data_IF_868385927882
#
_entry.id   IF_868385927882
#
_cell.length_a   1.000
_cell.length_b   1.000
_cell.length_c   1.000
_cell.angle_alpha   90.00
_cell.angle_beta   90.00
_cell.angle_gamma   90.00
#
_symmetry.space_group_name_H-M   'P 1'
#
loop_
_entity.id
_entity.type
_entity.pdbx_description
1 polymer ?
#
# COMPACT_ATOMS: atom_id res chain seq x y z
N UNK A 1 -4.08 17.71 0.70
CA UNK A 1 -4.12 17.71 -0.30
C UNK A 1 -4.01 15.86 -0.21
N UNK A 2 -5.07 15.72 -1.58
CA UNK A 2 -5.05 14.16 -1.76
C UNK A 2 -3.72 14.23 -2.77
N UNK A 3 -2.72 13.11 -2.65
CA UNK A 3 -1.72 12.75 -3.19
C UNK A 3 -1.62 12.93 -4.76
N UNK A 4 -1.68 13.79 -5.35
CA UNK A 4 -1.70 13.98 -7.08
C UNK A 4 -0.22 12.80 -7.16
N UNK A 5 0.61 12.99 -6.44
CA UNK A 5 1.89 12.68 -6.68
C UNK A 5 1.62 10.81 -6.95
N UNK A 6 0.56 10.04 -6.53
CA UNK A 6 0.37 8.84 -6.61
C UNK A 6 -0.02 8.31 -8.12
N UNK A 7 -0.18 9.42 -9.15
CA UNK A 7 -0.62 9.19 -10.28
C UNK A 7 0.87 8.46 -11.13
N UNK A 8 1.97 9.46 -11.11
CA UNK A 8 3.03 8.60 -11.72
C UNK A 8 3.18 7.19 -11.17
N UNK A 9 3.47 7.61 -9.25
CA UNK A 9 3.52 6.36 -8.84
C UNK A 9 2.94 5.13 -8.93
N UNK A 10 1.45 5.13 -9.11
CA UNK A 10 0.67 3.72 -9.78
C UNK A 10 1.16 3.52 -10.97
N UNK A 11 1.43 4.38 -12.01
CA UNK A 11 1.47 3.69 -13.19
C UNK A 11 3.49 3.35 -13.21
N UNK A 12 3.83 3.65 -12.95
CA UNK A 12 5.37 3.53 -12.76
C UNK A 12 5.73 2.38 -11.69
N UNK A 13 5.70 2.43 -10.32
CA UNK A 13 5.99 1.89 -8.91
C UNK A 13 5.02 0.65 -8.73
N UNK A 14 5.73 -0.06 -8.02
CA UNK A 14 5.26 -1.14 -7.35
C UNK A 14 4.69 -0.34 -5.84
N UNK A 15 3.52 0.92 -5.94
CA UNK A 15 3.30 1.39 -4.91
C UNK A 15 3.13 0.60 -3.18
N UNK A 16 4.06 1.15 -2.21
CA UNK A 16 3.93 0.37 -1.36
C UNK A 16 2.11 0.89 -1.04
N UNK A 17 1.67 -0.30 -0.68
CA UNK A 17 0.24 0.08 0.03
C UNK A 17 0.36 -0.82 1.40
N UNK A 18 -0.41 -0.31 2.36
CA UNK A 18 -0.65 -0.12 3.28
C UNK A 18 -1.09 -2.00 3.67
N UNK A 19 -0.89 -3.06 4.18
CA UNK A 19 -1.06 -4.29 4.14
C UNK A 19 -0.26 -4.94 5.97
N UNK A 20 -1.74 -5.71 6.61
CA UNK A 20 -1.43 -6.52 7.74
C UNK A 20 -0.36 -7.78 7.39
N UNK A 21 -0.29 -7.96 5.71
CA UNK A 21 -0.08 -9.58 5.16
C UNK A 21 1.75 -9.84 5.40
N UNK A 22 2.41 -8.56 5.81
CA UNK A 22 4.07 -8.99 5.80
C UNK A 22 4.46 -8.08 6.96
N UNK A 23 5.41 -8.75 7.97
CA UNK A 23 6.12 -7.97 8.80
C UNK A 23 6.53 -6.07 8.38
N UNK A 24 6.77 -6.07 7.52
CA UNK A 24 6.66 -5.16 7.15
C UNK A 24 6.01 -3.75 6.35
N UNK A 25 4.94 -4.12 6.91
CA UNK A 25 3.10 -3.53 6.88
C UNK A 25 2.75 -2.72 5.84
N UNK A 26 3.14 -3.36 4.51
CA UNK A 26 2.98 -3.00 3.26
C UNK A 26 3.23 -4.18 2.17
N UNK A 27 2.16 -4.09 1.15
CA UNK A 27 2.57 -4.85 -0.23
C UNK A 27 3.17 -4.01 -1.25
N UNK A 28 2.98 -4.61 -2.42
CA UNK A 28 3.49 -4.20 -3.81
C UNK A 28 2.12 -3.74 -4.51
N UNK A 29 1.49 -2.68 -4.69
CA UNK A 29 0.43 -2.43 -5.98
C UNK A 29 1.15 -2.90 -7.18
N UNK A 30 0.17 -3.90 -7.78
CA UNK A 30 0.37 -4.19 -9.41
C UNK A 30 0.68 -3.13 -10.26
N UNK A 31 1.65 -2.71 -10.24
CA UNK A 31 1.85 -1.85 -11.88
C UNK A 31 0.66 -2.16 -12.64
N UNK A 32 0.50 -0.67 -13.47
CA UNK A 32 -0.34 -0.70 -14.64
C UNK A 32 -1.81 -0.72 -14.45
N UNK A 33 -2.25 -1.08 -12.85
CA UNK A 33 -2.98 -1.14 -12.23
C UNK A 33 -4.09 0.34 -12.04
N UNK A 34 -5.55 0.61 -11.72
CA UNK A 34 -5.54 1.87 -11.67
C UNK A 34 -4.71 2.66 -10.33
N UNK A 35 -4.77 4.11 -10.24
CA UNK A 35 -4.11 4.46 -9.21
C UNK A 35 -4.70 3.86 -7.29
N UNK A 36 -4.14 3.48 -6.33
CA UNK A 36 -4.52 2.90 -5.31
C UNK A 36 -5.29 4.47 -4.80
N UNK A 37 -5.97 3.60 -3.59
CA UNK A 37 -6.61 5.31 -2.72
C UNK A 37 -6.04 5.71 -1.90
N UNK A 38 -5.73 6.72 -1.50
CA UNK A 38 -4.65 7.84 -0.74
C UNK A 38 -4.32 7.16 0.95
N UNK A 39 -5.82 6.52 1.33
CA UNK A 39 -5.83 5.85 2.56
C UNK A 39 -5.09 4.36 2.36
N UNK A 40 -4.90 4.04 1.15
CA UNK A 40 -4.49 2.59 1.12
C UNK A 40 -2.97 2.50 1.08
N UNK A 41 -2.21 4.06 0.89
CA UNK A 41 -0.85 3.63 0.50
C UNK A 41 -0.35 3.81 2.05
N UNK A 42 0.97 2.93 2.27
CA UNK A 42 1.57 2.45 3.13
C UNK A 42 2.53 3.41 4.10
N UNK A 43 2.99 3.42 5.23
CA UNK A 43 3.33 4.62 5.82
C UNK A 43 4.60 4.41 5.34
N UNK A 44 5.44 5.88 5.31
CA UNK A 44 7.33 5.79 4.65
C UNK A 44 7.84 5.39 5.71
N UNK A 45 7.64 5.68 7.30
CA UNK A 45 8.12 4.93 8.53
C UNK A 45 7.81 3.58 8.63
N UNK A 46 9.40 2.80 8.64
CA UNK A 46 9.02 1.29 9.05
C UNK A 46 8.44 0.79 10.26
N UNK A 47 8.05 -0.44 9.83
CA UNK A 47 7.35 -0.94 11.30
C UNK A 47 7.77 -1.26 11.96
N UNK A 48 8.79 -1.43 12.50
CA UNK A 48 9.88 -1.48 13.47
C UNK A 48 10.02 -0.19 13.75
N UNK A 49 10.67 0.63 12.71
CA UNK A 49 10.46 2.22 13.94
C UNK A 49 9.24 2.61 14.30
N UNK A 50 8.14 2.54 13.68
CA UNK A 50 6.93 2.82 14.31
C UNK A 50 6.90 1.98 15.74
N UNK A 51 6.94 0.66 15.94
CA UNK A 51 6.78 0.16 17.22
C UNK A 51 7.87 0.85 18.12
N UNK A 52 9.01 1.20 17.91
CA UNK A 52 10.06 1.38 19.06
C UNK A 52 9.40 2.85 19.18
N UNK A 53 8.19 3.67 18.10
CA UNK A 53 7.63 4.90 19.03
C UNK A 53 6.92 4.03 20.47
N UNK A 54 5.93 3.63 19.83
CA UNK A 54 4.98 2.89 21.05
C UNK A 54 5.40 2.40 22.30
N UNK A 55 7.33 2.20 22.53
CA UNK A 55 7.72 2.02 23.60
C UNK A 55 7.67 0.13 23.77
N UNK A 56 8.83 -0.44 24.31
CA UNK A 56 8.89 -1.84 24.70
C UNK A 56 7.45 -2.28 25.93
N UNK A 57 6.07 -2.54 24.64
CA UNK A 57 4.68 -2.97 25.57
C UNK A 57 3.80 -2.81 24.73
N UNK A 58 3.57 -1.93 24.11
CA UNK A 58 2.43 -1.70 23.61
C UNK A 58 1.95 -2.51 21.94
N UNK A 59 1.91 -3.82 21.84
CA UNK A 59 1.20 -4.13 20.65
C UNK A 59 0.41 -3.63 19.79
N UNK A 60 0.71 -3.53 18.57
CA UNK A 60 -0.14 -3.22 17.15
C UNK A 60 -1.14 -4.01 17.05
N UNK A 61 -2.43 -3.76 16.98
CA UNK A 61 -3.48 -4.69 16.35
C UNK A 61 -3.41 -4.76 14.65
N UNK A 62 -3.45 -5.88 13.91
CA UNK A 62 -3.20 -6.27 12.75
C UNK A 62 -4.61 -7.06 12.67
N UNK A 63 -5.49 -7.10 11.33
CA UNK A 63 -6.15 -7.96 11.11
C UNK A 63 -6.06 -8.29 9.93
N UNK A 64 -5.88 -9.57 9.43
CA UNK A 64 -5.78 -10.27 8.35
C UNK A 64 -6.35 -11.46 7.63
N UNK A 65 -7.42 -11.65 7.08
CA UNK A 65 -8.11 -12.88 6.43
C UNK A 65 -6.46 -14.26 6.06
N UNK A 66 -6.71 -14.71 7.15
CA UNK A 66 -5.78 -15.49 6.94
C UNK A 66 -6.15 -17.27 6.22
N UNK A 67 -5.45 -17.56 5.72
CA UNK A 67 -5.11 -19.07 4.91
C UNK A 67 -4.56 -19.71 5.51
N UNK A 68 -4.33 -20.92 6.52
CA UNK A 68 -6.05 -21.81 6.68
C UNK A 68 -6.55 -20.47 7.62
N UNK A 69 -8.14 -21.28 7.71
CA UNK A 69 -8.86 -20.31 8.46
C UNK A 69 -9.02 -20.37 10.08
N UNK A 70 -7.80 -21.45 10.32
CA UNK A 70 -8.00 -22.05 12.03
C UNK A 70 -7.01 -20.65 12.61
N UNK A 71 -6.18 -20.05 11.81
CA UNK A 71 -4.78 -19.35 12.38
C UNK A 71 -5.84 -18.00 12.85
N UNK A 72 -6.86 -17.47 12.72
CA UNK A 72 -7.49 -16.37 13.41
C UNK A 72 -7.08 -15.52 12.57
N UNK A 73 -8.35 -14.16 12.43
CA UNK A 73 -7.90 -13.03 11.67
C UNK A 73 -6.83 -11.72 12.42
N UNK A 74 -7.36 -11.85 13.78
CA UNK A 74 -6.38 -11.20 14.96
C UNK A 74 -4.77 -11.18 15.05
N UNK A 75 -3.89 -10.45 15.08
CA UNK A 75 -2.45 -10.61 15.34
C UNK A 75 -1.79 -9.38 16.04
N UNK A 76 -1.01 -9.58 16.74
CA UNK A 76 -0.57 -8.44 17.62
C UNK A 76 1.21 -8.33 17.18
N UNK A 77 1.78 -7.21 16.83
CA UNK A 77 2.45 -6.94 16.26
C UNK A 77 3.47 -6.22 17.78
N UNK A 78 4.89 -6.56 18.36
CA UNK A 78 5.79 -6.32 18.91
C UNK A 78 7.07 -6.10 18.60
N UNK A 79 7.38 -5.10 19.31
CA UNK A 79 9.34 -4.79 19.56
C UNK A 79 9.75 -5.53 20.55
N UNK A 80 10.31 -6.81 19.81
CA UNK A 80 11.42 -7.98 20.88
C UNK A 80 12.88 -7.25 21.24
N UNK A 81 13.27 -6.77 20.11
CA UNK A 81 14.55 -6.28 20.36
C UNK A 81 14.46 -4.84 19.57
N UNK A 82 15.36 -3.91 20.34
CA UNK A 82 16.05 -2.85 19.38
C UNK A 82 17.67 -2.70 19.74
N UNK A 83 18.59 -2.38 18.63
CA UNK A 83 20.14 -2.06 18.76
C UNK A 83 20.34 -1.51 18.16
N UNK A 84 20.96 -0.17 18.84
CA UNK A 84 20.94 1.15 18.08
C UNK A 84 22.22 1.68 17.62
N UNK A 85 22.70 1.93 17.01
CA UNK A 85 24.01 2.92 16.92
C UNK A 85 24.03 4.03 15.69
N UNK A 86 24.87 4.98 16.20
CA UNK A 86 24.26 6.35 15.20
C UNK A 86 24.77 5.62 13.66
N UNK A 87 25.45 4.60 13.53
CA UNK A 87 25.41 4.32 11.92
C UNK A 87 24.88 2.75 11.62
N UNK A 88 24.07 2.12 12.34
CA UNK A 88 23.07 1.37 12.50
C UNK A 88 22.52 0.69 13.17
N UNK A 89 21.24 0.18 12.80
CA UNK A 89 20.13 -0.33 14.02
C UNK A 89 19.22 -1.08 13.67
N UNK A 90 19.36 -2.34 14.44
CA UNK A 90 18.53 -3.45 14.39
C UNK A 90 17.86 -3.60 15.10
N UNK A 91 16.41 -4.48 14.64
CA UNK A 91 15.57 -4.64 15.20
C UNK A 91 14.92 -5.97 14.93
N UNK A 92 14.11 -6.60 16.55
CA UNK A 92 13.74 -8.09 16.22
C UNK A 92 12.07 -7.43 16.58
N UNK A 93 10.96 -8.06 15.25
CA UNK A 93 9.76 -7.91 15.45
C UNK A 93 8.59 -9.06 15.56
N UNK A 94 8.16 -9.34 16.51
CA UNK A 94 7.40 -10.66 16.43
C UNK A 94 5.83 -10.39 16.26
N UNK A 95 5.53 -10.90 15.91
CA UNK A 95 4.09 -11.15 15.50
C UNK A 95 2.96 -12.39 16.46
N UNK A 96 2.24 -12.47 17.18
CA UNK A 96 1.07 -13.07 17.98
C UNK A 96 0.07 -13.10 17.50
N UNK A 97 -0.50 -14.45 17.19
CA UNK A 97 -1.99 -14.78 17.33
C UNK A 97 -2.84 -14.94 18.12
N UNK A 98 -3.36 -14.38 18.69
CA UNK A 98 -4.04 -15.02 20.27
C UNK A 98 -5.98 -16.15 19.70
N UNK A 99 -5.53 -15.25 19.05
CA UNK A 99 -7.33 -16.22 18.54
C UNK A 99 -6.88 -17.73 18.10
N UNK A 100 -5.79 -18.20 17.57
CA UNK A 100 -5.49 -19.39 17.44
C UNK A 100 -5.35 -20.24 18.57
N UNK A 101 -4.73 -19.53 19.60
CA UNK A 101 -4.18 -19.68 20.81
C UNK A 101 -5.31 -20.29 21.64
N UNK A 102 -6.23 -19.49 21.41
CA UNK A 102 -7.92 -19.54 22.42
C UNK A 102 -8.66 -20.78 21.64
N UNK A 103 -8.72 -20.86 20.85
CA UNK A 103 -9.12 -21.67 19.85
C UNK A 103 -8.20 -22.79 20.80
N UNK A 104 -7.15 -23.28 20.07
CA UNK A 104 -6.38 -24.38 19.85
C UNK A 104 -6.50 -25.09 21.63
N UNK A 105 -6.40 -23.90 22.89
CA UNK A 105 -6.87 -24.10 24.22
C UNK A 105 -8.36 -24.76 24.29
N UNK A 106 -9.49 -23.61 24.62
CA UNK A 106 -10.67 -24.60 24.09
C UNK A 106 -10.85 -25.50 23.55
N UNK A 107 -9.95 -26.16 22.38
CA UNK A 107 -10.46 -27.70 21.78
C UNK A 107 -9.97 -28.52 22.56
N UNK A 108 -8.99 -28.37 23.20
CA UNK A 108 -7.88 -29.16 24.17
C UNK A 108 -9.03 -29.51 25.28
N UNK A 109 -9.51 -28.42 25.86
CA UNK A 109 -10.33 -28.06 27.42
C UNK A 109 -11.49 -29.18 26.56
N UNK A 110 -12.32 -28.78 25.58
CA UNK A 110 -13.32 -29.19 25.26
C UNK A 110 -13.73 -30.90 25.20
N UNK A 111 -12.20 -31.67 24.99
CA UNK A 111 -12.25 -33.14 24.42
C UNK A 111 -11.28 -33.69 25.12
N UNK A 112 -11.29 -32.95 26.82
CA UNK A 112 -10.72 -33.75 27.98
C UNK A 112 -11.50 -34.13 28.87
N UNK A 113 -12.06 -35.66 29.28
CA UNK A 113 -12.71 -35.82 29.79
C UNK A 113 -12.14 -35.94 31.65
N UNK A 114 -11.01 -35.58 31.80
CA UNK A 114 -10.51 -35.00 33.18
C UNK A 114 -9.71 -34.13 32.86
N UNK A 115 -9.50 -33.13 34.15
CA UNK A 115 -8.83 -32.16 34.18
C UNK A 115 -7.89 -32.76 35.26
N UNK A 116 -6.61 -33.56 33.86
CA UNK A 116 -5.42 -33.57 35.18
C UNK A 116 -4.22 -33.35 34.82
N UNK A 117 -3.14 -34.14 35.14
CA UNK A 117 -1.80 -33.24 34.73
C UNK A 117 -1.01 -32.97 33.29
N UNK A 118 -2.10 -34.45 32.37
CA UNK A 118 -1.20 -34.45 30.91
C UNK A 118 -2.24 -33.31 30.24
N UNK A 119 -3.72 -32.77 30.87
CA UNK A 119 -4.43 -32.10 29.90
C UNK A 119 -3.52 -30.55 30.09
N UNK A 120 -2.99 -30.21 31.41
CA UNK A 120 -2.54 -29.21 31.70
C UNK A 120 -0.84 -28.92 30.88
N UNK A 121 -0.43 -30.58 30.40
CA UNK A 121 1.14 -30.23 29.92
C UNK A 121 0.37 -29.95 28.06
N UNK A 122 -0.76 -30.68 27.77
CA UNK A 122 -1.01 -30.37 26.36
C UNK A 122 -1.69 -29.10 26.03
N UNK A 123 -1.91 -28.69 26.94
CA UNK A 123 -2.58 -26.77 26.92
C UNK A 123 -1.20 -25.65 27.01
N UNK A 124 -0.04 -26.66 27.84
CA UNK A 124 0.86 -25.35 28.15
C UNK A 124 2.23 -25.72 26.58
N UNK A 125 1.93 -26.84 26.02
CA UNK A 125 2.28 -27.15 23.78
C UNK A 125 2.05 -26.25 23.42
N UNK A 126 0.76 -26.14 23.72
CA UNK A 126 -0.23 -24.80 22.79
C UNK A 126 0.69 -23.74 22.79
N UNK A 127 0.90 -23.09 23.76
CA UNK A 127 1.78 -21.88 24.03
C UNK A 127 3.24 -21.48 23.37
N UNK A 128 4.14 -23.11 23.07
CA UNK A 128 5.14 -22.86 22.31
C UNK A 128 5.01 -23.56 20.95
N UNK A 129 3.57 -23.43 20.25
CA UNK A 129 3.43 -23.81 18.88
C UNK A 129 4.19 -22.92 18.43
N UNK A 130 5.03 -23.09 17.27
CA UNK A 130 5.28 -22.29 16.25
C UNK A 130 4.96 -21.45 15.68
N UNK A 131 3.43 -22.19 15.16
CA UNK A 131 2.64 -21.36 14.11
C UNK A 131 1.99 -20.15 14.88
N UNK A 132 1.87 -20.02 16.04
CA UNK A 132 1.25 -18.78 16.67
C UNK A 132 2.45 -17.56 16.67
N UNK A 133 3.83 -17.86 16.01
CA UNK A 133 4.28 -16.96 16.42
C UNK A 133 5.09 -16.45 14.81
N UNK A 134 5.29 -15.68 14.56
CA UNK A 134 5.99 -14.72 13.06
C UNK A 134 7.39 -13.91 13.80
N UNK A 135 8.57 -13.82 13.01
CA UNK A 135 9.33 -13.05 13.30
C UNK A 135 10.03 -12.51 12.47
N UNK A 136 10.67 -11.01 12.40
CA UNK A 136 11.02 -10.34 11.39
C UNK A 136 12.44 -9.22 11.72
N UNK A 137 13.45 -9.70 10.97
CA UNK A 137 14.92 -9.26 11.50
C UNK A 137 14.94 -8.02 10.42
N UNK A 138 15.18 -7.01 10.97
CA UNK A 138 14.90 -5.61 10.14
C UNK A 138 16.46 -4.82 10.50
N UNK A 139 17.51 -4.84 10.04
CA UNK A 139 18.70 -4.22 9.90
C UNK A 139 18.81 -3.12 8.96
N UNK A 140 19.36 -1.96 9.28
CA UNK A 140 19.48 -0.36 8.50
C UNK A 140 21.28 0.06 8.52
N UNK A 141 21.88 -0.01 8.01
CA UNK A 141 22.62 0.54 7.88
C UNK A 141 23.06 1.88 6.96
N UNK A 142 23.31 2.94 7.71
CA UNK A 142 24.19 4.48 7.06
C UNK A 142 25.23 4.41 6.87
N UNK A 143 25.81 4.75 5.77
CA UNK A 143 26.78 4.87 5.23
C UNK A 143 27.16 6.06 4.59
N UNK A 144 27.79 7.17 5.53
CA UNK A 144 28.00 8.66 4.68
C UNK A 144 28.53 8.46 3.43
N UNK A 145 28.48 9.69 2.85
CA UNK A 145 27.62 11.07 2.80
C UNK A 145 26.29 10.85 2.69
N UNK A 146 25.84 9.93 1.94
CA UNK A 146 24.30 9.43 1.45
C UNK A 146 23.83 8.91 1.57
N UNK A 147 24.11 7.52 1.32
CA UNK A 147 23.69 5.82 1.31
C UNK A 147 23.06 5.27 2.70
N UNK A 148 22.33 4.75 2.05
CA UNK A 148 21.72 3.63 3.17
C UNK A 148 21.23 2.58 2.71
N UNK A 149 21.51 1.22 3.62
CA UNK A 149 20.72 0.04 3.17
C UNK A 149 20.15 -0.46 3.99
N UNK A 150 19.29 -1.03 3.71
CA UNK A 150 17.84 -1.93 4.25
C UNK A 150 18.23 -3.63 4.63
N UNK A 151 18.29 -4.07 4.98
CA UNK A 151 17.81 -5.85 5.31
C UNK A 151 16.55 -6.08 5.98
N UNK A 152 15.85 -7.12 5.36
CA UNK A 152 15.08 -7.76 5.99
C UNK A 152 14.31 -8.84 5.83
N UNK A 153 14.33 -9.70 7.18
CA UNK A 153 13.97 -11.07 7.13
C UNK A 153 12.75 -11.33 7.57
N UNK A 154 11.87 -11.55 7.18
CA UNK A 154 10.50 -12.00 7.75
C UNK A 154 10.37 -14.29 7.92
N UNK A 155 10.31 -14.58 8.67
CA UNK A 155 9.58 -15.80 8.82
C UNK A 155 8.99 -16.39 9.69
N UNK A 156 7.24 -16.79 9.02
CA UNK A 156 6.48 -17.24 9.64
C UNK A 156 6.38 -18.95 10.19
N UNK A 157 6.07 -19.04 11.04
CA UNK A 157 5.82 -20.48 11.80
C UNK A 157 5.35 -21.64 11.58
N UNK A 158 3.99 -21.22 9.96
CA UNK A 158 3.82 -22.18 9.65
C UNK A 158 4.01 -22.35 8.44
N UNK A 159 4.64 -21.38 7.57
CA UNK A 159 5.15 -21.21 6.34
C UNK A 159 6.53 -21.41 5.76
N UNK A 160 7.20 -22.36 5.33
CA UNK A 160 8.17 -22.52 5.47
C UNK A 160 9.48 -21.55 4.22
N UNK A 161 8.14 -21.03 4.12
CA UNK A 161 9.08 -19.58 2.89
C UNK A 161 9.02 -18.48 3.73
N UNK A 162 10.80 -17.90 3.78
CA UNK A 162 12.05 -17.24 4.42
C UNK A 162 11.31 -15.75 3.30
N UNK A 163 11.03 -14.81 3.96
CA UNK A 163 10.85 -13.89 2.85
C UNK A 163 12.46 -12.79 3.28
N UNK A 164 12.79 -12.26 2.40
CA UNK A 164 14.03 -11.67 2.07
C UNK A 164 14.05 -10.45 1.44
N UNK A 165 14.57 -9.15 1.84
CA UNK A 165 14.39 -8.25 0.79
C UNK A 165 15.88 -7.45 1.39
N UNK A 166 16.44 -6.73 0.07
CA UNK A 166 17.36 -5.84 0.44
C UNK A 166 16.53 -3.96 -0.27
N UNK A 167 17.30 -3.61 0.54
CA UNK A 167 16.83 -2.20 -0.47
C UNK A 167 18.20 -1.28 -0.09
N UNK A 168 18.79 -0.51 -1.16
CA UNK A 168 19.78 0.18 -1.11
C UNK A 168 19.13 1.58 -1.72
N UNK A 169 19.14 2.49 -0.50
CA UNK A 169 18.96 3.78 -0.75
C UNK A 169 20.14 4.97 -1.31
N UNK A 170 20.08 5.87 -2.13
CA UNK A 170 21.43 6.62 -2.26
C UNK A 170 20.77 8.00 -3.03
N UNK A 171 21.41 9.48 -1.89
CA UNK A 171 20.92 10.19 -2.39
C UNK A 171 21.73 11.28 -2.98
N UNK A 172 21.14 11.91 -4.40
CA UNK A 172 21.91 12.19 -5.49
C UNK A 172 21.39 13.88 -4.92
N UNK A 173 21.75 15.03 -5.57
CA UNK A 173 21.33 16.44 -5.44
C UNK A 173 20.24 16.91 -5.96
N UNK A 174 19.27 16.36 -6.82
CA UNK A 174 18.01 15.98 -7.11
C UNK A 174 17.56 15.07 -7.38
N UNK A 175 18.10 14.04 -7.29
CA UNK A 175 17.35 12.70 -7.79
C UNK A 175 17.57 11.94 -6.35
N UNK A 176 16.84 10.73 -6.45
CA UNK A 176 16.74 9.62 -5.16
C UNK A 176 17.13 8.25 -6.30
N UNK A 177 18.05 7.59 -5.80
CA UNK A 177 18.34 6.25 -6.28
C UNK A 177 17.99 5.27 -5.34
N UNK A 178 16.97 4.13 -6.24
CA UNK A 178 16.19 3.09 -5.16
C UNK A 178 16.84 2.16 -5.67
N UNK A 179 17.35 0.77 -5.39
CA UNK A 179 17.55 -0.28 -5.58
C UNK A 179 17.28 -1.42 -4.69
N UNK A 180 15.88 -2.17 -5.27
CA UNK A 180 15.20 -2.98 -4.31
C UNK A 180 15.03 -4.78 -4.62
N UNK A 181 15.89 -5.67 -3.95
CA UNK A 181 15.71 -6.76 -4.43
C UNK A 181 14.51 -7.82 -3.23
N UNK A 182 14.10 -8.60 -3.79
CA UNK A 182 12.92 -9.17 -2.47
C UNK A 182 12.62 -10.53 -3.10
N UNK A 183 12.81 -11.89 -2.42
CA UNK A 183 12.73 -12.75 -2.37
C UNK A 183 11.77 -14.02 -1.40
N UNK A 184 10.71 -13.90 -1.24
CA UNK A 184 9.52 -13.75 -2.18
C UNK A 184 9.04 -12.30 -1.87
N UNK A 185 8.79 -11.27 -3.28
CA UNK A 185 7.95 -10.25 -2.79
C UNK A 185 6.34 -10.63 -2.79
N UNK A 186 5.55 -9.79 -1.56
CA UNK A 186 3.84 -9.69 -2.19
C UNK A 186 3.67 -8.21 -2.69
N UNK A 187 3.10 -8.75 -3.45
CA UNK A 187 1.35 -7.64 -4.78
C UNK A 187 0.37 -8.17 -4.34
N UNK A 188 -0.24 -6.92 -4.33
CA UNK A 188 -1.51 -6.20 -4.39
C UNK A 188 -2.46 -6.47 -5.70
N UNK A 189 -3.30 -6.87 -5.93
CA UNK A 189 -3.96 -6.18 -7.25
C UNK A 189 -5.60 -5.42 -6.93
N UNK A 190 -5.72 -4.48 -8.10
CA UNK A 190 -6.68 -3.66 -8.12
C UNK A 190 -8.19 -4.88 -7.15
N UNK A 191 -8.44 -6.06 -7.60
CA UNK A 191 -9.49 -6.85 -7.00
C UNK A 191 -9.19 -6.87 -5.52
N UNK A 192 -8.26 -7.00 -4.95
CA UNK A 192 -7.67 -7.14 -3.46
C UNK A 192 -7.24 -8.38 -3.64
N UNK A 193 -6.15 -9.38 -4.35
CA UNK A 193 -6.15 -10.30 -4.54
C UNK A 193 -4.66 -10.18 -4.04
N UNK A 194 -3.98 -11.07 -3.56
CA UNK A 194 -2.58 -11.05 -3.21
C UNK A 194 -1.88 -12.22 -4.19
N UNK A 195 -0.57 -11.75 -4.63
CA UNK A 195 0.38 -12.24 -5.70
C UNK A 195 1.71 -11.97 -4.79
N UNK A 196 2.31 -14.03 -4.43
CA UNK A 196 3.49 -13.82 -4.00
C UNK A 196 4.41 -14.36 -5.41
N UNK A 197 5.32 -13.36 -6.20
CA UNK A 197 6.43 -13.22 -6.88
C UNK A 197 7.43 -13.97 -6.02
N UNK A 198 8.21 -14.91 -7.18
CA UNK A 198 9.77 -15.57 -5.96
C UNK A 198 10.80 -14.83 -6.41
N UNK A 199 10.85 -13.68 -6.73
CA UNK A 199 12.17 -13.07 -7.15
C UNK A 199 11.58 -11.41 -7.62
N UNK A 200 11.78 -10.34 -6.88
CA UNK A 200 11.54 -8.88 -7.67
C UNK A 200 12.79 -8.57 -7.46
N UNK A 201 13.55 -7.90 -8.85
CA UNK A 201 14.52 -7.05 -8.44
C UNK A 201 14.05 -5.65 -9.23
N UNK A 202 14.36 -4.14 -8.64
CA UNK A 202 13.92 -3.14 -9.17
C UNK A 202 15.25 -1.86 -8.53
N UNK A 203 15.39 -0.86 -10.16
CA UNK A 203 16.08 -0.25 -9.68
C UNK A 203 15.89 0.74 -10.58
N UNK A 204 15.62 2.06 -9.67
CA UNK A 204 14.45 3.25 -9.85
C UNK A 204 14.94 4.45 -9.53
N UNK A 205 15.38 5.30 -10.23
CA UNK A 205 15.94 7.04 -10.36
C UNK A 205 14.92 7.74 -10.49
N UNK A 206 14.57 8.62 -9.27
CA UNK A 206 13.37 9.59 -9.26
C UNK A 206 13.62 10.63 -8.94
N UNK A 207 13.37 11.84 -10.07
CA UNK A 207 13.99 13.60 -9.51
C UNK A 207 12.68 13.50 -8.23
N UNK A 208 13.56 14.58 -7.63
CA UNK A 208 13.11 15.15 -6.65
C UNK A 208 11.52 16.43 -7.17
N UNK A 209 11.13 17.11 -6.21
CA UNK A 209 10.09 17.54 -6.90
C UNK A 209 10.56 19.11 -7.00
N UNK A 210 10.74 19.59 -8.32
CA UNK A 210 10.75 20.99 -9.06
C UNK A 210 10.30 21.71 -8.63
N UNK A 211 10.47 23.07 -8.53
CA UNK A 211 9.93 24.06 -8.80
C UNK A 211 8.52 24.28 -9.62
N UNK A 212 8.91 23.64 -10.73
CA UNK A 212 8.25 23.93 -11.64
C UNK A 212 7.17 23.11 -12.35
N UNK A 213 7.23 21.94 -10.98
CA UNK A 213 6.28 20.72 -10.95
C UNK A 213 6.62 19.68 -12.11
N UNK A 214 7.53 19.76 -12.73
CA UNK A 214 8.03 18.53 -13.52
C UNK A 214 8.55 17.46 -12.64
N UNK A 215 8.39 16.02 -13.21
CA UNK A 215 8.84 14.82 -12.28
C UNK A 215 9.17 14.07 -13.30
N UNK A 216 9.97 13.68 -13.30
CA UNK A 216 10.47 12.12 -14.13
C UNK A 216 11.31 11.29 -13.27
N UNK A 217 11.01 9.72 -13.83
CA UNK A 217 11.47 8.34 -13.08
C UNK A 217 11.59 7.46 -14.49
N UNK A 218 13.00 7.13 -14.17
CA UNK A 218 13.42 5.60 -14.92
C UNK A 218 13.74 4.92 -14.10
N UNK A 219 13.25 3.45 -14.61
CA UNK A 219 14.16 2.50 -13.94
C UNK A 219 13.73 0.93 -14.97
N UNK A 220 15.12 -0.51 -14.78
CA UNK A 220 14.37 -1.05 -14.25
C UNK A 220 14.12 -2.11 -13.80
N UNK A 221 13.45 -2.99 -13.96
CA UNK A 221 12.40 -3.81 -13.06
C UNK A 221 12.40 -5.34 -13.87
N UNK A 222 12.95 -6.50 -13.00
CA UNK A 222 13.15 -7.64 -12.95
C UNK A 222 12.33 -8.81 -12.33
N UNK A 223 11.11 -9.11 -12.93
CA UNK A 223 10.72 -10.45 -12.03
C UNK A 223 11.28 -11.35 -12.63
N UNK A 224 11.11 -12.54 -11.86
CA UNK A 224 11.34 -14.16 -11.83
C UNK A 224 10.47 -15.22 -10.92
N UNK A 225 10.44 -16.00 -11.50
CA UNK A 225 9.74 -17.50 -11.13
C UNK A 225 7.99 -17.22 -11.56
N UNK A 226 7.22 -18.16 -11.46
CA UNK A 226 5.72 -17.79 -11.83
C UNK A 226 5.35 -17.07 -10.15
N UNK A 227 4.39 -16.20 -10.02
CA UNK A 227 3.48 -15.99 -9.60
C UNK A 227 2.43 -16.93 -8.40
N UNK A 228 2.39 -16.86 -7.10
CA UNK A 228 1.59 -18.01 -6.88
C UNK A 228 -0.12 -16.58 -6.28
N UNK A 229 -0.89 -17.29 -6.59
CA UNK A 229 -2.33 -16.53 -5.63
C UNK A 229 -1.75 -17.28 -4.52
N UNK A 230 -1.61 -16.41 -3.44
CA UNK A 230 -1.78 -16.50 -1.92
C UNK A 230 -3.27 -17.13 -1.28
N UNK A 231 -4.33 -16.80 -2.57
CA UNK A 231 -5.79 -16.84 -2.19
C UNK A 231 -5.53 -17.92 -3.22
N UNK A 232 -6.36 -19.31 -3.07
CA UNK A 232 -6.80 -20.23 -4.07
C UNK A 232 -7.46 -19.93 -5.29
N UNK A 233 -8.01 -18.97 -5.12
CA UNK A 233 -9.10 -19.21 -6.52
C UNK A 233 -8.11 -18.94 -7.97
N UNK A 234 -8.48 -19.70 -8.43
CA UNK A 234 -8.10 -20.08 -10.32
C UNK A 234 -8.09 -18.49 -10.86
N UNK A 235 -7.28 -17.51 -10.55
CA UNK A 235 -6.98 -16.39 -11.48
C UNK A 235 -5.90 -16.03 -12.23
N UNK A 236 -5.69 -16.01 -12.87
CA UNK A 236 -4.56 -15.80 -13.98
C UNK A 236 -3.64 -14.71 -13.51
N UNK A 237 -2.83 -15.25 -13.34
CA UNK A 237 -1.85 -14.01 -12.51
C UNK A 237 -1.62 -12.49 -14.10
N UNK A 238 -1.54 -11.50 -12.85
CA UNK A 238 -1.49 -10.15 -13.84
C UNK A 238 -0.47 -9.78 -14.81
N UNK A 239 -0.57 -9.55 -16.17
CA UNK A 239 0.88 -9.89 -16.85
C UNK A 239 2.01 -8.84 -16.62
N UNK A 240 1.84 -7.86 -15.44
CA UNK A 240 2.64 -7.03 -15.00
C UNK A 240 3.69 -8.08 -14.29
N UNK A 241 3.06 -8.97 -13.41
CA UNK A 241 3.90 -9.65 -12.98
C UNK A 241 4.47 -10.70 -13.54
N UNK A 242 4.69 -11.57 -14.38
CA UNK A 242 5.09 -12.38 -15.25
C UNK A 242 6.36 -12.21 -15.31
N UNK A 243 7.35 -13.09 -15.54
CA UNK A 243 8.45 -13.40 -15.31
C UNK A 243 9.26 -12.24 -16.56
N UNK A 244 10.21 -11.81 -16.32
CA UNK A 244 10.98 -10.78 -17.50
C UNK A 244 11.54 -9.43 -16.96
N UNK A 245 12.13 -9.12 -17.57
CA UNK A 245 13.59 -7.64 -17.74
C UNK A 245 12.68 -6.60 -18.56
N UNK A 246 11.88 -5.74 -17.57
CA UNK A 246 11.40 -4.22 -18.54
C UNK A 246 11.82 -2.87 -18.03
N UNK A 247 12.70 -2.33 -18.87
CA UNK A 247 12.50 -0.67 -18.72
C UNK A 247 11.58 -0.06 -18.51
N UNK A 248 11.26 0.81 -17.65
CA UNK A 248 10.10 2.11 -17.83
C UNK A 248 10.44 3.37 -17.53
N UNK A 249 9.79 4.50 -18.45
CA UNK A 249 10.42 5.60 -17.94
C UNK A 249 8.61 6.26 -18.02
N UNK A 250 8.68 7.36 -16.81
CA UNK A 250 7.54 8.24 -16.67
C UNK A 250 7.64 9.45 -16.70
N UNK A 251 6.43 10.75 -16.91
CA UNK A 251 7.30 12.09 -16.54
C UNK A 251 5.73 12.54 -16.19
N UNK A 252 5.84 13.41 -15.58
CA UNK A 252 4.49 14.24 -15.41
C UNK A 252 4.70 15.81 -15.27
N UNK A 253 3.47 16.08 -15.44
CA UNK A 253 3.77 17.72 -14.27
C UNK A 253 2.07 18.23 -13.92
N UNK A 254 2.73 18.48 -12.86
CA UNK A 254 1.78 18.95 -11.87
C UNK A 254 1.24 20.63 -11.42
N UNK A 255 0.49 20.54 -11.72
CA UNK A 255 0.24 22.29 -11.45
C UNK A 255 -1.31 22.42 -10.58
N UNK A 256 -1.10 23.36 -9.47
CA UNK A 256 -2.34 23.02 -8.34
C UNK A 256 -2.53 24.96 -8.37
N UNK A 257 -3.98 25.13 -8.71
CA UNK A 257 -4.44 26.99 -8.38
C UNK A 257 -5.74 26.75 -7.26
N UNK A 258 -4.94 27.78 -6.26
CA UNK A 258 -5.55 28.01 -4.74
C UNK A 258 -6.78 29.02 -5.64
N UNK A 259 -8.27 28.79 -5.06
CA UNK A 259 -9.57 29.76 -5.10
C UNK A 259 -9.29 30.33 -3.76
N UNK A 260 -8.86 29.99 -2.99
CA UNK A 260 -9.06 30.46 -1.47
C UNK A 260 -8.14 29.90 -0.51
N UNK A 261 -7.24 30.75 0.06
CA UNK A 261 -6.55 29.87 1.01
C UNK A 261 -6.21 31.24 2.34
N UNK A 262 -6.14 30.79 3.25
CA UNK A 262 -6.52 31.87 4.37
C UNK A 262 -4.88 31.09 4.86
N UNK A 263 -4.33 32.77 5.20
CA UNK A 263 -3.07 32.89 5.31
C UNK A 263 -2.06 33.53 6.74
N UNK A 264 -3.43 33.41 7.52
CA UNK A 264 -3.41 34.57 8.64
C UNK A 264 -2.61 34.08 9.74
N UNK A 265 -2.44 32.65 9.60
CA UNK A 265 -1.55 32.10 10.67
C UNK A 265 -0.14 32.63 10.58
N UNK A 266 0.43 33.35 9.60
CA UNK A 266 1.82 33.59 9.49
C UNK A 266 2.04 34.76 9.95
N UNK A 267 0.79 35.91 10.22
CA UNK A 267 0.97 37.07 10.53
C UNK A 267 0.28 37.18 12.14
N UNK A 268 0.11 36.84 12.64
CA UNK A 268 -0.57 36.66 14.10
C UNK A 268 0.56 35.67 15.20
N UNK A 269 1.47 36.47 15.95
CA UNK A 269 2.38 35.36 16.63
C UNK A 269 1.80 35.67 18.15
N UNK A 270 0.75 36.18 18.26
CA UNK A 270 0.06 36.49 19.56
C UNK A 270 -0.46 35.57 20.66
N UNK A 271 -1.02 34.41 19.84
CA UNK A 271 -1.98 33.84 20.43
C UNK A 271 -1.65 32.03 19.98
N UNK A 272 -0.99 31.52 20.93
CA UNK A 272 -0.24 30.16 21.32
C UNK A 272 -1.10 29.00 20.58
N UNK A 273 -2.20 29.32 19.69
CA UNK A 273 -3.31 28.03 19.35
C UNK A 273 -2.17 27.08 18.29
N UNK A 274 -1.85 26.35 18.85
CA UNK A 274 -1.13 24.87 17.37
C UNK A 274 -1.88 24.49 17.39
N UNK A 275 -1.98 23.94 16.22
CA UNK A 275 -3.19 23.13 15.02
C UNK A 275 -2.64 21.82 15.80
N UNK A 276 -3.76 20.42 15.97
CA UNK A 276 -3.18 19.50 15.71
C UNK A 276 -2.31 18.50 14.99
N UNK A 277 -2.46 18.92 13.60
CA UNK A 277 -1.69 18.61 12.93
C UNK A 277 -1.35 19.49 11.37
N UNK A 278 0.09 20.50 11.60
CA UNK A 278 0.27 21.36 10.75
C UNK A 278 -0.31 21.13 9.18
N UNK A 279 -0.48 19.96 8.83
CA UNK A 279 -0.94 20.41 7.39
C UNK A 279 -2.01 20.70 7.29
N UNK A 280 -3.00 20.51 8.44
CA UNK A 280 -4.23 20.89 8.32
C UNK A 280 -4.22 22.67 8.61
N UNK A 281 -3.45 22.91 8.90
CA UNK A 281 -3.36 24.63 9.58
C UNK A 281 -4.12 25.38 8.66
N UNK A 282 -3.79 25.35 7.36
CA UNK A 282 -4.21 26.16 6.45
C UNK A 282 -5.66 25.70 5.82
N UNK A 283 -6.77 26.74 5.61
CA UNK A 283 -7.96 25.70 5.20
C UNK A 283 -7.92 26.60 3.92
N UNK A 284 -8.15 25.97 2.66
CA UNK A 284 -8.31 26.00 1.41
C UNK A 284 -9.37 25.16 0.71
N UNK A 285 -9.21 25.95 -0.61
CA UNK A 285 -10.50 25.59 -1.77
C UNK A 285 -8.99 25.63 -2.78
N UNK A 286 -8.84 24.14 -3.47
CA UNK A 286 -7.67 24.20 -4.46
C UNK A 286 -8.54 23.63 -5.78
N UNK A 287 -8.10 23.42 -6.88
CA UNK A 287 -7.87 22.51 -8.11
C UNK A 287 -6.78 22.37 -8.24
N UNK A 288 -6.32 21.00 -8.63
CA UNK A 288 -4.96 20.47 -8.87
C UNK A 288 -5.04 19.54 -10.05
N UNK A 289 -3.82 19.77 -10.42
CA UNK A 289 -4.35 18.88 -12.02
C UNK A 289 -2.96 17.89 -12.66
N UNK A 290 -2.88 16.68 -12.54
CA UNK A 290 -1.38 16.46 -13.31
C UNK A 290 -1.77 15.74 -14.48
N UNK A 291 -1.15 15.74 -15.36
CA UNK A 291 -0.78 15.17 -17.03
C UNK A 291 0.25 14.13 -16.44
N UNK A 292 0.77 13.27 -17.55
CA UNK A 292 1.82 12.65 -17.39
C UNK A 292 1.74 11.36 -18.41
N UNK A 293 2.78 10.99 -19.13
CA UNK A 293 2.87 10.12 -20.05
C UNK A 293 3.56 8.69 -19.26
N UNK A 294 3.31 7.76 -19.44
CA UNK A 294 4.22 6.18 -19.20
C UNK A 294 5.12 5.85 -20.58
N UNK A 295 5.85 5.31 -20.27
CA UNK A 295 7.05 4.35 -21.08
C UNK A 295 7.01 3.01 -20.86
N UNK A 296 7.07 1.48 -21.28
CA UNK A 296 7.62 0.44 -20.34
C UNK A 296 8.03 0.04 -22.46
N UNK A 297 9.09 -0.60 -21.91
CA UNK A 297 9.97 -1.80 -22.82
C UNK A 297 9.80 -3.04 -22.05
N UNK A 298 9.46 -4.45 -22.48
CA UNK A 298 10.52 -5.47 -22.11
C UNK A 298 11.08 -6.13 -22.92
N UNK A 299 12.59 -5.86 -22.78
CA UNK A 299 14.22 -6.45 -22.83
C UNK A 299 13.66 -7.76 -23.21
N UNK A 300 13.68 -8.47 -22.06
CA UNK A 300 13.42 -9.66 -21.86
C UNK A 300 12.22 -10.15 -21.38
N UNK A 301 11.20 -11.10 -21.73
CA UNK A 301 10.43 -11.85 -21.29
C UNK A 301 11.02 -13.16 -20.94
N UNK A 302 10.59 -13.07 -20.12
CA UNK A 302 10.38 -14.86 -19.69
C UNK A 302 10.36 -16.13 -20.44
N UNK A 303 10.90 -17.09 -20.76
CA UNK A 303 10.33 -18.01 -21.67
C UNK A 303 8.97 -17.94 -21.67
N UNK A 304 8.59 -18.21 -22.81
CA UNK A 304 6.87 -18.63 -23.08
C UNK A 304 6.85 -20.14 -22.46
N UNK A 305 6.59 -20.41 -21.36
CA UNK A 305 6.39 -21.67 -21.66
C UNK A 305 5.15 -22.58 -21.92
N UNK A 306 6.02 -22.68 -23.48
CA UNK A 306 5.35 -23.43 -24.78
C UNK A 306 6.24 -24.63 -24.17
N UNK A 307 5.03 -26.13 -23.79
CA UNK A 307 5.00 -27.01 -24.14
C UNK A 307 6.90 -27.63 -23.86
N UNK A 308 6.92 -28.26 -22.64
CA UNK A 308 7.43 -29.40 -22.38
C UNK A 308 6.77 -30.43 -21.47
N UNK A 309 6.08 -31.35 -21.74
CA UNK A 309 5.56 -32.69 -21.11
C UNK A 309 4.93 -32.32 -19.44
N UNK A 310 3.68 -31.96 -18.92
CA UNK A 310 3.28 -32.63 -17.54
C UNK A 310 2.12 -32.66 -18.09
N UNK A 311 1.24 -33.48 -18.02
CA UNK A 311 -0.23 -33.49 -18.34
C UNK A 311 -1.33 -32.71 -17.35
N UNK A 312 -0.97 -31.95 -16.47
CA UNK A 312 -1.32 -32.05 -14.96
C UNK A 312 -1.80 -30.46 -14.70
N UNK A 313 -0.67 -29.22 -15.06
CA UNK A 313 -1.12 -28.11 -14.80
C UNK A 313 -1.88 -27.22 -15.75
N UNK A 314 -3.19 -26.47 -15.29
CA UNK A 314 -3.74 -25.80 -16.25
C UNK A 314 -3.25 -24.84 -16.91
N UNK A 315 -3.32 -24.52 -18.41
CA UNK A 315 -3.03 -23.84 -18.97
C UNK A 315 -2.91 -22.42 -18.64
N UNK A 316 -1.91 -21.61 -18.17
CA UNK A 316 -2.30 -20.08 -17.96
C UNK A 316 -1.99 -19.67 -19.32
N UNK A 317 -3.01 -19.15 -19.90
CA UNK A 317 -3.62 -18.68 -20.88
C UNK A 317 -2.64 -17.18 -21.04
N UNK A 318 -2.05 -17.38 -22.53
CA UNK A 318 -0.89 -16.80 -23.16
C UNK A 318 -1.46 -15.37 -23.71
N UNK A 319 -2.26 -14.61 -22.79
CA UNK A 319 -2.13 -12.92 -23.53
C UNK A 319 -1.05 -12.34 -23.75
N UNK A 320 -0.54 -12.18 -24.67
CA UNK A 320 0.75 -12.05 -25.55
C UNK A 320 1.02 -10.63 -25.16
N UNK A 321 1.93 -10.08 -23.82
CA UNK A 321 2.27 -9.38 -23.42
C UNK A 321 3.11 -8.20 -24.52
N UNK A 322 3.08 -6.88 -24.88
CA UNK A 322 3.08 -6.34 -25.77
C UNK A 322 4.66 -5.99 -25.87
N UNK A 323 5.97 -5.82 -26.21
CA UNK A 323 7.36 -5.40 -26.58
C UNK A 323 7.32 -4.42 -25.94
N UNK A 324 6.42 -3.30 -26.30
CA UNK A 324 6.42 -1.76 -25.83
C UNK A 324 5.20 -1.60 -25.57
N UNK A 325 5.17 -0.33 -24.89
CA UNK A 325 4.03 0.18 -24.22
C UNK A 325 3.72 1.29 -23.66
N UNK A 326 2.80 1.80 -24.60
CA UNK A 326 3.04 3.64 -24.20
C UNK A 326 2.07 4.30 -24.00
N UNK A 327 1.41 4.83 -22.63
CA UNK A 327 0.52 5.78 -22.53
C UNK A 327 0.54 7.19 -21.70
N UNK A 328 -0.58 7.48 -21.43
CA UNK A 328 -0.80 8.55 -21.57
C UNK A 328 -1.96 9.00 -20.18
N UNK A 329 -1.80 9.53 -18.54
CA UNK A 329 -2.20 9.26 -17.69
C UNK A 329 -2.37 10.73 -17.04
N UNK A 330 -3.76 10.92 -16.60
CA UNK A 330 -4.39 12.18 -15.84
C UNK A 330 -5.02 12.32 -14.81
N UNK A 331 -5.08 13.30 -14.09
CA UNK A 331 -6.00 13.19 -12.84
C UNK A 331 -6.25 14.15 -12.55
N UNK A 332 -7.28 15.07 -12.08
CA UNK A 332 -7.79 16.15 -11.68
C UNK A 332 -8.54 16.06 -10.30
N UNK A 333 -7.88 16.72 -9.20
CA UNK A 333 -8.42 16.63 -8.00
C UNK A 333 -9.11 18.30 -7.99
N UNK A 334 -9.78 18.37 -6.55
CA UNK A 334 -10.57 19.58 -6.05
C UNK A 334 -10.62 19.00 -4.65
N UNK A 335 -9.69 20.22 -3.89
CA UNK A 335 -9.97 19.64 -2.63
C UNK A 335 -10.33 21.15 -1.93
N UNK A 336 -11.38 20.99 -1.03
CA UNK A 336 -12.10 22.01 0.05
C UNK A 336 -11.72 21.83 1.27
N UNK A 337 -10.99 22.53 2.01
CA UNK A 337 -10.61 22.64 3.37
C UNK A 337 -11.44 23.54 4.49
N UNK A 338 -12.47 23.10 5.21
CA UNK A 338 -13.09 24.33 6.27
C UNK A 338 -11.99 24.03 7.71
N UNK A 339 -11.84 24.94 8.47
CA UNK A 339 -11.23 25.00 9.44
C UNK A 339 -9.77 24.62 9.61
N UNK A 340 -9.34 24.99 10.78
CA UNK A 340 -7.80 24.88 11.03
C UNK A 340 -7.53 23.68 12.01
N UNK A 341 -7.90 23.00 12.65
CA UNK A 341 -8.33 21.51 13.41
C UNK A 341 -7.19 22.05 14.61
N UNK A 342 -8.01 23.40 15.34
CA UNK A 342 -7.52 23.78 16.69
C UNK A 342 -8.40 23.32 17.49
N UNK A 343 -9.61 23.53 17.47
CA UNK A 343 -10.64 23.28 17.93
C UNK A 343 -11.16 21.99 18.51
N UNK A 344 -11.80 22.31 19.87
CA UNK A 344 -12.03 20.87 20.48
C UNK A 344 -12.86 19.70 19.84
N UNK A 345 -13.99 20.60 18.91
CA UNK A 345 -14.71 20.05 18.31
C UNK A 345 -15.60 20.98 16.97
N UNK A 346 -15.75 20.28 16.04
CA UNK A 346 -16.28 20.52 14.64
C UNK A 346 -15.39 21.36 13.92
N UNK A 347 -14.42 21.85 14.27
CA UNK A 347 -13.26 22.54 13.30
C UNK A 347 -13.29 22.02 11.56
N UNK A 348 -12.27 21.18 11.65
CA UNK A 348 -12.36 19.96 10.27
C UNK A 348 -12.94 19.43 9.79
N UNK A 349 -13.68 20.24 8.73
CA UNK A 349 -14.01 19.16 7.31
C UNK A 349 -13.26 19.75 6.75
N UNK A 350 -13.32 18.02 5.65
CA UNK A 350 -13.02 18.06 4.31
C UNK A 350 -12.99 16.98 3.64
N UNK A 351 -13.22 17.35 2.43
CA UNK A 351 -13.90 17.08 0.69
C UNK A 351 -12.35 17.19 -0.49
N UNK A 352 -12.25 15.83 -0.77
CA UNK A 352 -11.64 15.87 -1.69
C UNK A 352 -11.80 15.11 -2.66
N UNK A 353 -12.35 15.59 -4.05
CA UNK A 353 -12.66 15.04 -5.21
C UNK A 353 -11.82 14.83 -6.21
N UNK A 354 -11.36 13.35 -6.55
CA UNK A 354 -10.47 13.13 -7.30
C UNK A 354 -10.78 12.16 -8.92
N UNK A 355 -10.75 13.25 -9.88
CA UNK A 355 -11.04 12.20 -11.44
C UNK A 355 -9.67 11.67 -11.84
N UNK A 356 -9.83 10.19 -12.02
CA UNK A 356 -8.22 9.43 -12.26
C UNK A 356 -8.52 9.16 -14.02
N UNK A 357 -7.83 8.99 -14.86
CA UNK A 357 -7.37 8.36 -15.72
C UNK A 357 -6.47 7.85 -16.06
N UNK A 358 -6.17 6.36 -15.50
CA UNK A 358 -5.19 5.87 -15.94
C UNK A 358 -4.25 5.53 -17.34
N UNK A 359 -5.39 5.30 -18.20
CA UNK A 359 -4.55 5.55 -19.45
C UNK A 359 -5.99 5.87 -20.60
N UNK A 360 -5.38 7.43 -21.14
CA UNK A 360 -6.25 7.52 -22.36
C UNK A 360 -6.57 7.23 -23.26
N UNK A 361 -5.06 6.41 -23.55
CA UNK A 361 -5.06 5.68 -24.94
C UNK A 361 -5.90 4.71 -25.14
N UNK A 362 -6.33 3.62 -23.75
CA UNK A 362 -7.49 2.94 -23.83
C UNK A 362 -8.74 3.16 -23.71
N UNK A 363 -8.74 3.99 -23.44
CA UNK A 363 -10.37 5.25 -22.98
C UNK A 363 -11.10 5.67 -24.11
N UNK A 364 -9.83 6.20 -25.16
CA UNK A 364 -9.72 6.82 -26.53
C UNK A 364 -10.68 5.64 -27.65
N UNK A 365 -9.73 4.23 -27.20
CA UNK A 365 -10.19 3.38 -28.19
C UNK A 365 -11.73 3.05 -28.03
N UNK A 366 -11.90 3.05 -26.63
CA UNK A 366 -13.06 2.68 -25.92
C UNK A 366 -14.21 3.16 -26.57
N UNK A 367 -14.43 4.49 -26.18
CA UNK A 367 -14.85 5.43 -26.51
C UNK A 367 -15.37 5.80 -28.39
N UNK A 368 -14.14 4.82 -29.25
CA UNK A 368 -14.74 5.14 -30.37
C UNK A 368 -14.98 3.65 -30.56
N UNK A 369 -14.93 2.23 -30.12
CA UNK A 369 -15.20 1.34 -30.59
C UNK A 369 -16.75 1.32 -29.97
N UNK A 370 -16.86 1.90 -28.99
CA UNK A 370 -18.45 2.01 -28.26
C UNK A 370 -19.32 2.67 -29.35
N UNK A 371 -18.94 2.84 -30.53
CA UNK A 371 -19.79 3.83 -31.58
C UNK A 371 -20.09 2.39 -32.56
N UNK A 372 -19.44 1.47 -32.34
CA UNK A 372 -19.29 0.44 -33.65
C UNK A 372 -19.55 -0.69 -33.37
N UNK A 373 -20.13 -1.83 -31.96
CA UNK A 373 -20.41 -2.87 -31.81
C UNK A 373 -21.03 -2.89 -30.30
N UNK A 374 -21.93 -3.58 -30.41
CA UNK A 374 -23.34 -4.07 -29.19
C UNK A 374 -22.75 -5.49 -28.78
N UNK A 375 -21.24 -5.66 -28.68
CA UNK A 375 -20.94 -7.25 -28.72
C UNK A 375 -19.66 -7.05 -28.51
N UNK A 376 -18.67 -6.44 -26.93
CA UNK A 376 -17.22 -6.74 -27.04
C UNK A 376 -17.95 -7.61 -25.29
N UNK A 377 -17.16 -8.63 -25.49
CA UNK A 377 -16.77 -9.53 -24.38
C UNK A 377 -16.54 -9.02 -22.91
N UNK A 378 -17.29 -9.14 -22.11
CA UNK A 378 -17.07 -8.42 -20.59
C UNK A 378 -15.56 -8.49 -20.12
N UNK A 379 -14.34 -9.53 -20.52
CA UNK A 379 -13.10 -9.45 -20.34
C UNK A 379 -12.60 -8.28 -20.68
N UNK A 380 -12.77 -6.81 -21.25
CA UNK A 380 -12.13 -5.71 -21.73
C UNK A 380 -12.00 -4.49 -20.53
N UNK A 381 -10.40 -5.08 -20.74
CA UNK A 381 -9.14 -4.38 -20.07
C UNK A 381 -9.71 -3.00 -19.12
N UNK A 382 -10.69 -3.32 -17.73
CA UNK A 382 -10.65 -2.84 -16.63
C UNK A 382 -9.70 -1.38 -16.27
N UNK A 383 -8.82 -1.15 -16.86
CA UNK A 383 -7.45 -0.12 -16.48
C UNK A 383 -7.96 1.50 -17.60
N UNK A 384 -9.00 1.09 -18.78
CA UNK A 384 -10.04 2.33 -19.54
C UNK A 384 -10.53 3.38 -19.04
N UNK A 385 -11.35 2.40 -17.91
CA UNK A 385 -12.82 3.66 -17.37
C UNK A 385 -11.73 4.73 -16.76
N UNK A 386 -12.03 5.59 -16.67
CA UNK A 386 -12.08 6.92 -15.59
C UNK A 386 -12.62 6.53 -14.22
N UNK A 387 -11.79 6.81 -13.34
CA UNK A 387 -12.53 6.78 -11.67
C UNK A 387 -13.05 7.80 -11.06
N UNK A 388 -14.00 8.14 -10.07
CA UNK A 388 -13.83 8.43 -9.26
C UNK A 388 -13.59 8.61 -7.80
N UNK A 389 -12.61 8.87 -6.98
CA UNK A 389 -11.86 9.25 -5.77
C UNK A 389 -12.50 10.01 -4.93
N UNK A 390 -13.38 9.89 -3.64
CA UNK A 390 -13.93 10.90 -2.89
C UNK A 390 -13.52 10.56 -1.82
N UNK A 391 -12.88 11.18 -0.71
CA UNK A 391 -12.10 11.32 0.26
C UNK A 391 -13.09 12.60 1.17
N UNK A 392 -13.33 11.98 2.23
CA UNK A 392 -14.15 12.64 3.36
C UNK A 392 -13.88 12.64 4.69
N UNK A 393 -12.89 13.64 4.88
CA UNK A 393 -12.45 13.76 6.55
C UNK A 393 -13.28 14.73 7.46
N UNK A 394 -13.73 14.30 8.51
CA UNK A 394 -14.27 15.13 9.72
C UNK A 394 -13.63 14.86 11.25
N UNK A 395 -13.25 15.82 11.92
CA UNK A 395 -12.91 15.80 12.86
C UNK A 395 -14.24 15.29 13.85
N UNK A 396 -13.27 14.48 14.70
CA UNK A 396 -14.95 13.69 15.77
C UNK A 396 -14.77 14.47 16.87
N UNK A 397 -13.34 14.53 17.26
CA UNK A 397 -13.24 15.15 19.22
C UNK A 397 -11.66 15.34 19.29
N UNK A 398 -11.44 16.27 19.52
CA UNK A 398 -10.13 16.69 19.90
C UNK A 398 -9.26 16.56 18.52
N UNK A 399 -8.05 15.73 18.98
CA UNK A 399 -6.70 15.16 17.72
C UNK A 399 -7.59 14.41 17.36
N UNK A 400 -8.58 13.40 16.83
CA UNK A 400 -9.25 12.17 16.62
C UNK A 400 -10.24 13.04 14.82
N UNK A 401 -9.52 12.50 13.99
CA UNK A 401 -10.25 12.40 13.04
C UNK A 401 -11.04 11.15 12.18
N UNK A 402 -11.86 11.27 11.41
CA UNK A 402 -12.80 10.04 11.07
C UNK A 402 -12.53 10.36 9.30
N UNK A 403 -11.91 9.26 8.97
CA UNK A 403 -11.84 10.12 7.59
C UNK A 403 -12.17 8.54 6.78
N UNK A 404 -13.08 8.89 5.83
CA UNK A 404 -13.30 7.80 4.62
C UNK A 404 -13.16 8.11 3.23
N UNK A 405 -12.41 7.09 2.73
CA UNK A 405 -12.11 7.16 1.07
C UNK A 405 -13.23 6.33 0.43
N UNK A 406 -13.76 6.75 -0.65
CA UNK A 406 -13.89 5.71 -1.69
C UNK A 406 -13.73 5.77 -3.20
N UNK A 407 -13.68 4.82 -3.61
CA UNK A 407 -13.20 4.84 -5.14
C UNK A 407 -14.95 3.99 -6.11
N UNK A 408 -15.02 4.88 -7.52
CA UNK A 408 -16.44 4.77 -8.02
C UNK A 408 -15.90 4.26 -9.53
N UNK A 409 -16.16 3.65 -10.41
CA UNK A 409 -16.12 3.04 -11.56
C UNK A 409 -17.09 4.41 -12.12
N UNK A 410 -16.48 4.83 -12.93
CA UNK A 410 -17.44 5.51 -13.33
C UNK A 410 -18.38 5.48 -15.31
N UNK A 411 -17.24 3.87 -15.51
CA UNK A 411 -18.20 3.12 -16.75
C UNK A 411 -19.95 2.29 -16.05
N UNK A 412 -20.19 2.35 -15.03
CA UNK A 412 -21.14 1.83 -14.72
C UNK A 412 -22.34 3.28 -14.76
N UNK A 413 -22.07 4.41 -14.83
CA UNK A 413 -23.37 4.91 -14.53
C UNK A 413 -24.49 5.06 -15.83
N UNK A 414 -24.23 4.50 -16.67
CA UNK A 414 -24.56 3.58 -17.72
C UNK A 414 -25.96 2.31 -17.54
N UNK A 415 -25.40 1.97 -16.48
CA UNK A 415 -26.09 0.85 -15.80
C UNK A 415 -27.39 0.92 -15.12
N UNK A 416 -28.09 0.65 -15.21
CA UNK A 416 -29.95 0.82 -14.17
C UNK A 416 -29.57 0.34 -13.24
N UNK A 417 -28.66 -0.40 -12.46
CA UNK A 417 -28.42 -0.96 -11.10
C UNK A 417 -27.06 -0.15 -10.33
N UNK A 418 -27.19 0.60 -9.76
CA UNK A 418 -26.68 1.86 -9.12
C UNK A 418 -24.99 1.59 -9.52
N UNK A 419 -24.65 2.67 -8.42
CA UNK A 419 -23.37 2.73 -8.35
C UNK A 419 -22.02 2.10 -7.76
N UNK A 420 -21.36 1.26 -8.68
CA UNK A 420 -20.62 -0.14 -7.73
C UNK A 420 -19.01 1.04 -7.27
N UNK A 421 -19.18 0.64 -5.96
CA UNK A 421 -17.90 1.01 -5.35
C UNK A 421 -16.74 0.20 -5.50
N UNK A 422 -15.78 0.37 -6.14
CA UNK A 422 -14.95 -0.72 -6.45
C UNK A 422 -13.93 -0.76 -5.29
N UNK A 423 -13.22 0.34 -4.17
CA UNK A 423 -12.87 0.22 -2.80
C UNK A 423 -13.48 1.18 -1.74
N UNK A 424 -13.36 0.95 -0.65
CA UNK A 424 -13.80 1.41 0.43
C UNK A 424 -12.65 1.53 1.87
N UNK A 425 -12.41 2.18 2.30
CA UNK A 425 -11.58 2.62 3.36
C UNK A 425 -12.19 3.63 4.02
N UNK A 426 -12.07 3.10 5.32
CA UNK A 426 -12.48 3.67 6.72
C UNK A 426 -11.45 4.08 7.29
N UNK A 427 -10.71 5.37 8.39
CA UNK A 427 -9.57 5.06 8.65
C UNK A 427 -10.26 6.29 9.94
N UNK A 428 -9.42 5.81 11.08
CA UNK A 428 -9.58 6.72 12.53
C UNK A 428 -8.45 6.83 12.99
N UNK A 429 -7.72 8.32 12.32
CA UNK A 429 -6.62 8.82 13.16
C UNK A 429 -6.58 9.94 14.11
N UNK A 430 -5.55 10.05 14.88
CA UNK A 430 -5.10 10.64 15.91
C UNK A 430 -4.01 10.92 15.73
N UNK A 431 -3.73 12.76 15.89
CA UNK A 431 -3.01 13.41 15.47
C UNK A 431 -2.08 13.78 16.74
N UNK A 432 -0.85 13.39 16.76
CA UNK A 432 0.11 13.64 18.27
C UNK A 432 0.26 15.11 18.12
N UNK A 433 0.29 15.72 18.57
CA UNK A 433 0.59 17.37 18.86
C UNK A 433 2.26 17.57 19.31
N UNK A 434 2.71 16.31 19.82
CA UNK A 434 3.98 16.25 20.04
C UNK A 434 5.15 16.01 18.84
N UNK A 435 4.49 15.62 17.93
CA UNK A 435 5.56 15.02 16.07
C UNK A 435 5.00 16.39 15.04
N UNK A 436 4.22 17.53 15.47
CA UNK A 436 4.01 18.20 14.02
C UNK A 436 3.13 18.16 13.20
N UNK A 437 3.20 16.86 12.39
CA UNK A 437 2.22 15.72 11.73
C UNK A 437 2.68 14.54 11.63
N UNK A 438 2.77 14.33 12.91
CA UNK A 438 3.11 12.77 13.21
C UNK A 438 1.10 11.72 13.73
N UNK A 439 0.83 10.70 13.04
CA UNK A 439 -0.71 10.64 13.47
C UNK A 439 -0.65 9.38 13.64
N UNK A 440 -1.60 8.74 14.28
CA UNK A 440 -1.91 7.19 14.44
C UNK A 440 -3.00 7.04 13.55
N UNK A 441 -2.94 5.91 12.95
CA UNK A 441 -4.08 5.38 11.99
C UNK A 441 -4.82 4.01 12.03
N UNK A 442 -5.81 3.98 12.83
CA UNK A 442 -6.47 2.68 12.48
C UNK A 442 -7.36 2.70 11.47
N UNK A 443 -6.88 1.77 10.36
CA UNK A 443 -7.67 1.67 9.08
C UNK A 443 -8.10 0.27 8.68
N UNK A 444 -9.06 0.28 7.98
CA UNK A 444 -9.93 -1.10 7.58
C UNK A 444 -10.26 -0.78 6.37
N UNK A 445 -10.38 -1.80 5.05
CA UNK A 445 -10.82 -2.21 4.00
C UNK A 445 -11.16 -3.40 4.06
N UNK A 446 -12.99 -3.11 3.55
CA UNK A 446 -13.94 -4.25 3.28
C UNK A 446 -13.46 -5.12 2.44
N UNK A 447 -13.11 -4.39 1.13
CA UNK A 447 -12.88 -5.21 0.23
C UNK A 447 -11.86 -6.26 0.38
N UNK A 448 -10.53 -5.78 1.05
CA UNK A 448 -9.68 -7.10 1.83
C UNK A 448 -9.86 -7.64 2.94
N UNK A 449 -10.96 -7.60 3.57
CA UNK A 449 -11.28 -7.84 4.74
C UNK A 449 -9.70 -7.58 5.81
N UNK A 450 -9.24 -6.56 5.49
CA UNK A 450 -8.15 -6.43 5.92
C UNK A 450 -8.08 -4.78 7.01
N UNK A 451 -7.44 -4.58 8.06
CA UNK A 451 -7.11 -3.17 8.69
C UNK A 451 -5.93 -3.46 9.75
N UNK A 452 -5.13 -2.19 9.99
CA UNK A 452 -4.31 -2.27 10.79
C UNK A 452 -3.94 -0.96 11.40
N UNK A 453 -3.41 -0.98 12.68
CA UNK A 453 -2.72 0.71 13.56
C UNK A 453 -1.30 0.36 12.95
N UNK A 454 -1.33 2.04 12.48
CA UNK A 454 0.05 2.19 11.88
C UNK A 454 0.32 3.78 12.57
N UNK A 455 1.83 3.99 12.86
CA UNK A 455 2.01 5.57 12.64
C UNK A 455 3.09 6.17 11.30
N UNK A 456 2.33 6.98 11.22
CA UNK A 456 2.18 8.25 10.12
C UNK A 456 3.01 9.38 10.44
N UNK A 457 4.47 9.16 10.00
CA UNK A 457 5.30 10.17 9.96
C UNK A 457 5.86 10.57 9.07
N UNK A 458 6.86 12.16 8.95
CA UNK A 458 7.49 12.26 7.62
C UNK A 458 6.44 12.26 6.46
N UNK A 459 5.09 12.11 6.79
CA UNK A 459 4.24 12.43 5.53
C UNK A 459 4.27 13.40 4.51
N UNK A 460 5.24 14.21 4.39
CA UNK A 460 5.54 15.41 3.67
C UNK A 460 5.71 15.09 1.94
#
# INVERSE_FOLDING_TARGET
>A
MAKLRTGIDSAFWDLNVASPRCHDGWAKAVPGGPFPVDGSVGSRVLRPQQLSFFGNGIPLPTLSPTSPKDLGSLAFHSLLLKLSSPRWWLAMTGQFRPRKLISDVKNEISNADDFGLSTVKDVAKHFINKSLFSFGLTSQFAFPPSTSMLLALEGHGEKQTLRRKLMLFHKLPDHDLTLEAAWPQLFVDHMGKYWDVPESLSVDLSSLLSESGLRYHVGIHKNGGIPKAMNATYSNPPLSLLPGLCAKAAFSHEKTKYFWRDKSAVEQENEEVFPYDDRLKEPHAAVSGIIGSSFTSWIWNGKSFSSIDSRDVPEVSTSKRSRINTDLFGSVCYTFQHGKFTEKFGDLTRVDTRLDISSATAFAKKILNCSRSSTADPREKPSASPRLNLIFQQQIAGPVVFRADSRISLESFARKNGLPIEDFICSLSYSLTSLQSGKVVAWYSPKRKEGMVELRMYEF
#
